data_IF_534433070234
#
_entry.id   IF_534433070234
#
_cell.length_a   1.000
_cell.length_b   1.000
_cell.length_c   1.000
_cell.angle_alpha   90.00
_cell.angle_beta   90.00
_cell.angle_gamma   90.00
#
_symmetry.space_group_name_H-M   'P 1'
#
loop_
_entity.id
_entity.type
_entity.pdbx_description
1 polymer ?
#
# COMPACT_ATOMS: atom_id res chain seq x y z
N UNK A 1 13.19 3.56 -19.00
CA UNK A 1 12.75 4.32 -18.77
C UNK A 1 12.87 4.69 -17.23
N UNK A 2 13.36 6.07 -16.51
CA UNK A 2 13.53 5.59 -15.28
C UNK A 2 12.82 5.80 -13.84
N UNK A 3 12.58 4.75 -13.00
CA UNK A 3 11.49 5.17 -12.11
C UNK A 3 12.65 4.98 -10.88
N UNK A 4 12.06 5.66 -9.98
CA UNK A 4 12.27 5.93 -8.65
C UNK A 4 11.55 5.70 -8.08
N UNK A 5 11.54 4.91 -6.70
CA UNK A 5 11.12 3.55 -5.46
C UNK A 5 11.35 4.45 -4.63
N UNK A 6 10.65 4.97 -4.06
CA UNK A 6 10.44 5.65 -2.53
C UNK A 6 9.96 5.27 -1.79
N UNK A 7 10.66 4.68 -0.85
CA UNK A 7 10.02 4.08 0.65
C UNK A 7 10.47 4.97 2.11
N UNK A 8 9.32 5.39 2.62
CA UNK A 8 9.05 5.69 3.93
C UNK A 8 9.43 4.49 4.88
N UNK A 9 10.89 5.00 5.89
CA UNK A 9 10.49 3.91 6.99
C UNK A 9 10.80 4.61 8.28
N UNK A 10 10.30 3.63 9.32
CA UNK A 10 10.35 3.79 10.93
C UNK A 10 10.85 2.78 11.58
N UNK A 11 11.79 2.41 12.36
CA UNK A 11 12.16 1.12 13.04
C UNK A 11 12.01 -0.56 12.21
N UNK A 12 12.76 -0.38 11.22
CA UNK A 12 12.63 -1.42 9.76
C UNK A 12 14.11 -2.00 9.96
N UNK A 13 15.24 -2.02 10.62
CA UNK A 13 16.67 -2.44 10.10
C UNK A 13 16.44 -3.93 9.66
N UNK A 14 15.90 -4.62 10.68
CA UNK A 14 15.29 -6.07 10.33
C UNK A 14 14.73 -6.70 9.14
N UNK A 15 14.05 -5.79 8.50
CA UNK A 15 13.21 -5.77 7.20
C UNK A 15 14.03 -5.57 6.27
N UNK A 16 14.77 -4.49 6.14
CA UNK A 16 15.02 -3.85 4.78
C UNK A 16 15.98 -4.91 4.10
N UNK A 17 16.95 -5.75 4.73
CA UNK A 17 17.42 -6.85 4.01
C UNK A 17 16.93 -7.36 3.14
N UNK A 18 15.62 -7.69 3.37
CA UNK A 18 14.38 -8.52 2.76
C UNK A 18 14.03 -7.87 1.21
N UNK A 19 13.41 -6.35 2.10
CA UNK A 19 12.60 -5.81 1.39
C UNK A 19 13.32 -5.08 0.11
N UNK A 20 14.35 -4.30 0.55
CA UNK A 20 15.25 -3.23 0.04
C UNK A 20 15.39 -3.83 -1.46
N UNK A 21 16.29 -5.22 -2.07
CA UNK A 21 16.52 -5.75 -3.03
C UNK A 21 15.61 -5.99 -4.06
N UNK A 22 14.30 -6.51 -3.68
CA UNK A 22 12.95 -6.51 -4.52
C UNK A 22 12.64 -5.41 -5.24
N UNK A 23 12.96 -4.17 -5.20
CA UNK A 23 12.93 -2.82 -5.50
C UNK A 23 13.90 -2.34 -6.78
N UNK A 24 14.93 -3.31 -6.42
CA UNK A 24 16.17 -2.92 -7.53
C UNK A 24 15.69 -4.22 -8.74
N UNK A 25 14.79 -3.78 -9.76
CA UNK A 25 14.19 -3.87 -10.77
C UNK A 25 14.83 -3.27 -11.93
N UNK A 26 14.79 -4.11 -13.56
CA UNK A 26 15.39 -3.31 -14.25
C UNK A 26 15.08 -2.01 -14.68
N UNK A 27 14.02 -1.32 -14.58
CA UNK A 27 13.58 0.20 -14.53
C UNK A 27 14.14 0.58 -13.81
N UNK A 28 14.20 0.72 -12.42
CA UNK A 28 14.20 0.99 -11.33
C UNK A 28 15.78 1.62 -12.07
N UNK A 29 15.40 3.12 -11.47
CA UNK A 29 17.37 3.89 -11.25
C UNK A 29 17.82 4.06 -10.24
N UNK A 30 17.06 3.99 -9.18
CA UNK A 30 17.08 4.56 -7.73
C UNK A 30 16.15 4.15 -6.94
N UNK A 31 16.37 3.80 -5.62
CA UNK A 31 15.56 3.11 -4.19
C UNK A 31 16.03 4.71 -3.43
N UNK A 32 15.02 5.06 -3.22
CA UNK A 32 15.09 6.22 -2.61
C UNK A 32 14.47 6.28 -0.75
N UNK A 33 15.02 5.92 0.11
CA UNK A 33 15.04 5.42 1.30
C UNK A 33 14.83 6.59 2.50
N UNK A 34 13.61 7.42 3.07
CA UNK A 34 13.51 8.00 4.30
C UNK A 34 13.27 7.62 5.17
N UNK A 35 14.32 7.42 6.23
CA UNK A 35 14.12 7.32 7.75
C UNK A 35 13.33 8.54 8.67
N UNK A 36 12.51 8.06 9.30
CA UNK A 36 11.36 8.75 9.55
C UNK A 36 12.13 9.24 11.35
N UNK A 37 12.88 9.11 11.67
CA UNK A 37 14.65 9.45 13.08
C UNK A 37 13.86 8.02 13.56
N UNK A 38 14.24 6.63 12.85
CA UNK A 38 14.31 5.44 13.65
C UNK A 38 15.12 5.55 14.81
N UNK A 39 14.97 4.53 15.88
CA UNK A 39 15.40 4.37 17.37
C UNK A 39 16.82 3.10 16.69
N UNK A 40 16.28 2.54 16.33
CA UNK A 40 16.57 1.21 15.97
C UNK A 40 18.12 0.68 15.00
N UNK A 41 18.73 0.04 14.26
CA UNK A 41 20.13 -0.21 13.64
C UNK A 41 20.05 0.28 12.51
N UNK A 42 18.44 0.99 11.79
CA UNK A 42 18.16 0.91 10.33
C UNK A 42 19.29 1.90 9.72
N UNK A 43 19.98 3.06 10.03
CA UNK A 43 21.15 3.79 9.95
C UNK A 43 22.24 2.89 9.14
N UNK A 44 22.84 2.10 9.92
CA UNK A 44 23.42 0.99 9.48
C UNK A 44 23.54 -0.20 8.81
N UNK A 45 22.42 -0.67 9.38
CA UNK A 45 21.71 -1.80 7.60
C UNK A 45 21.54 -0.93 6.68
N UNK A 46 21.15 -0.05 6.38
CA UNK A 46 20.92 0.96 5.01
C UNK A 46 22.58 1.15 4.49
N UNK A 47 23.19 1.53 5.21
CA UNK A 47 25.33 1.48 4.93
C UNK A 47 25.81 0.57 4.03
N UNK A 48 24.80 -0.43 4.98
CA UNK A 48 25.85 -2.29 4.45
C UNK A 48 24.97 -2.26 2.95
N UNK A 49 23.52 -2.00 2.97
CA UNK A 49 23.08 -2.61 1.87
C UNK A 49 23.47 -1.62 0.32
N UNK A 50 24.34 -0.50 1.01
CA UNK A 50 24.39 0.99 -0.03
C UNK A 50 25.87 -0.04 -0.73
N UNK A 51 26.44 -0.64 -0.03
CA UNK A 51 27.80 -1.30 -0.51
C UNK A 51 27.13 -2.68 -2.04
N UNK A 52 26.19 -2.98 -1.44
CA UNK A 52 25.44 -3.71 -2.50
C UNK A 52 24.60 -2.82 -3.98
N UNK A 53 24.04 -2.21 -3.01
CA UNK A 53 23.16 -1.31 -3.89
C UNK A 53 23.38 0.15 -4.28
N UNK A 54 24.84 1.05 -5.16
CA UNK A 54 24.98 1.50 -4.62
C UNK A 54 24.07 2.91 -5.32
N UNK A 55 22.88 2.77 -6.22
CA UNK A 55 22.07 3.76 -6.23
C UNK A 55 20.57 3.63 -5.05
N UNK A 56 20.99 3.23 -3.89
CA UNK A 56 20.44 3.31 -2.87
C UNK A 56 20.74 4.64 -2.44
N UNK A 57 19.67 5.18 -2.12
CA UNK A 57 20.33 6.83 -1.51
C UNK A 57 18.94 6.98 -0.31
N UNK A 58 19.73 7.41 0.84
CA UNK A 58 19.49 7.28 2.25
C UNK A 58 19.28 8.82 2.40
N UNK A 59 18.14 9.41 3.12
CA UNK A 59 17.92 10.62 3.77
C UNK A 59 16.98 10.08 5.37
N UNK A 60 17.49 10.91 6.46
CA UNK A 60 16.59 10.68 8.20
C UNK A 60 16.21 11.92 8.16
N UNK A 61 14.92 11.85 8.24
CA UNK A 61 14.26 12.95 9.46
C UNK A 61 14.54 13.20 10.72
N UNK A 62 14.74 14.62 11.05
CA UNK A 62 15.13 15.09 12.03
C UNK A 62 14.82 14.62 13.16
N UNK A 63 13.23 14.50 13.51
CA UNK A 63 12.05 13.87 14.18
C UNK A 63 11.13 13.33 13.87
N UNK A 64 10.50 11.99 13.86
CA UNK A 64 9.37 11.38 13.76
C UNK A 64 7.88 12.18 13.40
N UNK A 65 8.44 12.25 11.94
CA UNK A 65 7.12 13.53 11.40
C UNK A 65 6.39 12.62 10.57
N UNK A 66 5.72 11.07 10.72
CA UNK A 66 4.79 10.13 10.45
C UNK A 66 5.08 10.12 8.89
N UNK A 67 4.26 8.77 8.41
CA UNK A 67 4.37 8.60 6.97
C UNK A 67 4.47 10.13 5.92
N UNK A 68 2.95 10.04 6.06
CA UNK A 68 2.67 11.23 4.97
C UNK A 68 3.41 12.33 4.93
N UNK A 69 4.20 12.72 5.67
CA UNK A 69 5.37 14.17 5.77
C UNK A 69 6.38 12.72 4.77
N UNK A 70 6.90 12.04 5.53
CA UNK A 70 8.30 11.11 5.11
C UNK A 70 7.82 10.94 3.66
N UNK A 71 6.96 10.63 3.26
CA UNK A 71 6.50 10.09 1.69
C UNK A 71 6.65 11.52 1.13
N UNK A 72 6.02 12.51 1.50
CA UNK A 72 6.46 13.71 0.76
C UNK A 72 7.80 14.16 0.75
N UNK A 73 8.73 13.81 1.47
CA UNK A 73 10.08 14.30 1.60
C UNK A 73 10.89 13.20 0.57
N UNK A 74 10.39 12.01 0.46
CA UNK A 74 10.80 11.11 -0.72
C UNK A 74 11.06 11.25 -1.74
N UNK A 75 9.57 11.93 -2.08
CA UNK A 75 8.94 12.98 -3.55
C UNK A 75 9.60 13.61 -3.72
N UNK A 76 10.24 14.56 -2.96
CA UNK A 76 11.06 15.71 -3.13
C UNK A 76 12.63 15.46 -3.65
N UNK A 77 13.00 14.32 -3.35
CA UNK A 77 14.16 13.94 -3.46
C UNK A 77 14.53 13.28 -4.79
N UNK A 78 13.02 13.34 -5.95
CA UNK A 78 13.07 11.94 -6.92
C UNK A 78 13.39 12.80 -8.06
N UNK A 79 14.36 12.43 -9.12
CA UNK A 79 14.98 13.26 -10.08
C UNK A 79 13.91 12.29 -11.49
N UNK A 80 13.39 11.25 -11.39
CA UNK A 80 12.84 10.20 -12.49
C UNK A 80 11.57 10.66 -12.93
N UNK A 81 11.42 10.67 -13.65
CA UNK A 81 10.21 10.83 -14.56
C UNK A 81 9.03 10.23 -13.68
N UNK A 82 8.77 8.86 -13.10
CA UNK A 82 7.99 8.12 -12.71
C UNK A 82 8.47 7.93 -10.98
N UNK A 83 7.55 7.40 -10.29
CA UNK A 83 8.26 7.18 -8.95
C UNK A 83 6.73 6.09 -8.59
N UNK A 84 7.85 4.55 -7.98
CA UNK A 84 7.10 3.39 -7.59
C UNK A 84 6.34 3.88 -6.24
N UNK A 85 5.49 3.91 -5.43
CA UNK A 85 5.77 4.10 -3.77
C UNK A 85 5.68 2.51 -3.22
N UNK A 86 6.79 2.20 -2.56
CA UNK A 86 7.05 1.03 -2.26
C UNK A 86 6.88 1.37 -0.86
N UNK A 87 6.70 0.25 0.25
CA UNK A 87 6.48 -0.46 1.49
C UNK A 87 7.87 -0.90 1.79
N UNK A 88 8.07 -0.13 3.24
CA UNK A 88 9.70 -1.07 3.91
C UNK A 88 8.95 -2.35 4.85
N UNK A 89 8.16 -2.73 4.57
CA UNK A 89 7.67 -4.23 5.09
C UNK A 89 7.14 -4.92 3.54
N UNK A 90 7.04 -4.54 2.52
CA UNK A 90 6.47 -5.53 1.55
C UNK A 90 8.27 -6.24 0.65
N UNK A 91 7.54 -6.74 -0.41
CA UNK A 91 7.98 -7.31 -1.51
C UNK A 91 7.79 -7.21 -2.63
N UNK A 92 8.33 -6.55 -3.59
CA UNK A 92 7.83 -6.10 -4.96
C UNK A 92 8.00 -7.88 -5.74
N UNK A 93 7.07 -8.22 -6.71
CA UNK A 93 7.47 -9.67 -7.21
C UNK A 93 8.15 -8.57 -8.54
N UNK A 94 8.96 -9.90 -8.91
CA UNK A 94 9.70 -9.44 -10.50
C UNK A 94 8.90 -9.04 -11.35
N UNK A 95 9.56 -8.20 -11.86
CA UNK A 95 8.92 -7.62 -12.93
C UNK A 95 7.73 -6.51 -13.16
N UNK A 96 7.57 -6.04 -11.79
CA UNK A 96 6.08 -5.45 -11.54
C UNK A 96 6.37 -4.26 -11.85
N UNK A 97 7.58 -3.24 -11.93
CA UNK A 97 7.77 -2.37 -12.49
C UNK A 97 7.47 -2.40 -14.32
N UNK A 98 7.93 -3.02 -14.50
CA UNK A 98 8.01 -3.58 -15.79
C UNK A 98 6.45 -3.15 -16.43
N UNK A 99 6.01 -4.04 -15.72
CA UNK A 99 4.55 -4.45 -16.08
C UNK A 99 3.45 -3.15 -16.01
N UNK A 100 4.12 -2.45 -14.98
CA UNK A 100 2.94 -1.34 -14.43
C UNK A 100 3.36 -0.01 -15.59
N UNK A 101 4.50 0.44 -15.80
CA UNK A 101 5.13 1.15 -16.88
C UNK A 101 4.47 0.64 -18.73
N UNK A 102 4.41 -0.96 -18.65
CA UNK A 102 3.80 -1.44 -19.64
C UNK A 102 2.47 -0.78 -19.69
N UNK A 103 1.31 -0.79 -18.62
CA UNK A 103 0.33 -0.09 -18.78
C UNK A 103 0.13 1.06 -18.90
N UNK A 104 0.96 1.85 -18.15
CA UNK A 104 0.77 3.23 -18.07
C UNK A 104 0.75 3.44 -19.59
N UNK A 105 1.97 3.43 -20.35
CA UNK A 105 2.28 3.39 -22.00
C UNK A 105 0.79 3.11 -22.44
N UNK A 106 0.37 1.86 -21.99
CA UNK A 106 -0.95 1.34 -23.02
C UNK A 106 -2.24 1.90 -23.04
N UNK A 107 -2.62 2.51 -21.73
CA UNK A 107 -3.64 3.40 -21.59
C UNK A 107 -3.43 5.04 -21.12
N UNK A 108 -2.25 4.90 -21.17
CA UNK A 108 -2.17 6.51 -21.64
C UNK A 108 -2.44 6.86 -19.83
N UNK A 109 -2.18 6.53 -18.88
CA UNK A 109 -1.97 6.22 -17.48
C UNK A 109 -1.66 7.39 -16.95
N UNK A 110 -1.60 8.21 -15.90
CA UNK A 110 -1.19 8.87 -14.63
C UNK A 110 -0.72 8.24 -13.62
N UNK A 111 -1.19 7.55 -13.28
CA UNK A 111 -1.10 6.28 -11.93
C UNK A 111 -1.54 5.09 -12.41
N UNK A 112 -0.80 4.10 -12.72
CA UNK A 112 -0.97 2.09 -12.12
C UNK A 112 -0.90 1.34 -10.85
N UNK A 113 -2.05 0.78 -10.35
CA UNK A 113 -2.02 0.18 -9.33
C UNK A 113 -1.20 -0.96 -9.74
N UNK A 114 -0.99 -2.22 -8.58
CA UNK A 114 -0.69 -3.54 -9.20
C UNK A 114 -1.81 -4.19 -7.81
N UNK A 115 -1.67 -5.45 -7.85
CA UNK A 115 -2.13 -6.37 -6.77
C UNK A 115 -1.53 -6.07 -5.40
N UNK A 116 -2.30 -5.80 -4.29
CA UNK A 116 -1.85 -5.86 -3.07
C UNK A 116 -2.17 -7.07 -2.14
N UNK A 117 -1.03 -7.82 -1.70
CA UNK A 117 -1.46 -9.38 -1.38
C UNK A 117 -0.82 -9.63 0.18
N UNK A 118 -0.68 -10.47 0.94
CA UNK A 118 0.10 -9.98 2.05
C UNK A 118 -0.09 -11.59 2.29
N UNK A 119 1.22 -12.06 2.72
CA UNK A 119 1.61 -13.47 3.06
C UNK A 119 1.11 -13.18 4.88
N UNK A 120 1.49 -15.19 4.72
CA UNK A 120 0.40 -15.56 6.23
C UNK A 120 1.71 -16.11 7.33
N UNK A 121 2.40 -16.65 6.40
CA UNK A 121 3.71 -17.32 7.16
C UNK A 121 4.94 -17.06 6.65
N UNK A 122 6.11 -17.00 7.02
CA UNK A 122 7.47 -16.52 6.62
C UNK A 122 7.71 -17.64 5.48
N UNK A 123 7.56 -18.47 5.61
CA UNK A 123 8.32 -19.41 4.66
C UNK A 123 7.39 -19.35 3.11
N UNK A 124 6.62 -18.29 3.36
CA UNK A 124 5.84 -18.58 1.46
C UNK A 124 6.45 -17.25 1.06
N UNK A 125 7.81 -16.47 1.51
CA UNK A 125 8.79 -15.53 1.18
C UNK A 125 9.40 -16.54 0.03
N UNK A 126 9.73 -17.84 0.30
CA UNK A 126 10.42 -18.58 -0.61
C UNK A 126 9.63 -19.14 -1.68
N UNK A 127 8.01 -19.24 -1.34
CA UNK A 127 7.24 -19.91 -2.17
C UNK A 127 6.08 -18.85 -3.23
N UNK A 128 6.39 -17.61 -3.43
CA UNK A 128 6.02 -16.56 -4.11
C UNK A 128 5.35 -17.17 -5.60
N UNK A 129 5.68 -17.83 -6.02
CA UNK A 129 4.87 -18.21 -7.48
C UNK A 129 3.34 -19.17 -7.06
N UNK A 130 3.77 -20.33 -5.66
CA UNK A 130 2.79 -20.95 -5.32
C UNK A 130 1.94 -20.21 -5.05
N UNK A 131 2.46 -19.18 -3.95
CA UNK A 131 1.33 -18.27 -3.50
C UNK A 131 0.34 -17.58 -4.02
N UNK A 132 0.83 -16.68 -5.44
CA UNK A 132 0.12 -16.00 -6.33
C UNK A 132 -0.70 -16.74 -7.23
N UNK A 133 -0.83 -18.24 -7.34
CA UNK A 133 -1.32 -19.11 -7.73
C UNK A 133 -2.52 -19.47 -7.82
N UNK A 134 -2.43 -19.29 -5.87
CA UNK A 134 -4.10 -19.30 -5.19
C UNK A 134 -5.51 -17.90 -5.83
N UNK A 135 -4.52 -16.97 -6.32
CA UNK A 135 -5.25 -16.04 -6.68
C UNK A 135 -5.68 -15.80 -8.25
N UNK A 136 -5.09 -16.29 -8.94
CA UNK A 136 -5.45 -16.59 -10.38
C UNK A 136 -7.16 -16.62 -11.06
N UNK A 137 -7.61 -17.53 -10.09
CA UNK A 137 -9.76 -17.62 -10.21
C UNK A 137 -10.06 -16.59 -9.35
N UNK A 138 -9.53 -15.67 -9.01
CA UNK A 138 -10.69 -14.70 -8.14
C UNK A 138 -10.85 -13.54 -9.11
N UNK A 139 -10.93 -13.39 -10.39
CA UNK A 139 -11.36 -13.14 -11.61
C UNK A 139 -12.40 -11.85 -11.35
N UNK A 140 -12.16 -10.62 -11.86
CA UNK A 140 -12.42 -9.41 -11.90
C UNK A 140 -12.94 -8.49 -13.17
N UNK A 141 -14.18 -8.09 -13.67
CA UNK A 141 -14.52 -7.75 -14.72
C UNK A 141 -14.86 -5.94 -14.37
N UNK A 142 -15.14 -5.53 -13.13
CA UNK A 142 -15.56 -4.41 -13.06
C UNK A 142 -15.09 -3.22 -12.20
N UNK A 143 -14.90 -2.21 -12.22
CA UNK A 143 -13.88 -1.34 -11.29
C UNK A 143 -14.72 -1.61 -9.95
N UNK A 144 -15.84 -1.68 -9.73
CA UNK A 144 -16.86 -1.91 -8.64
C UNK A 144 -16.51 -2.98 -7.95
N UNK A 145 -15.98 -3.93 -8.41
CA UNK A 145 -15.53 -5.37 -7.78
C UNK A 145 -14.22 -5.05 -6.78
N UNK A 146 -13.32 -3.75 -7.70
CA UNK A 146 -11.82 -3.70 -7.11
C UNK A 146 -12.21 -2.75 -5.93
N UNK A 147 -12.75 -1.54 -6.59
CA UNK A 147 -13.12 -0.44 -5.29
C UNK A 147 -14.82 -0.09 -5.70
N UNK A 148 -15.24 -0.45 -4.68
CA UNK A 148 -16.89 0.34 -4.20
C UNK A 148 -16.62 1.37 -3.47
N UNK A 149 -16.91 2.31 -4.51
CA UNK A 149 -17.35 3.60 -3.50
C UNK A 149 -18.41 4.08 -3.02
N UNK A 150 -19.65 3.05 -2.77
CA UNK A 150 -20.16 2.78 -1.78
C UNK A 150 -20.01 2.72 -0.46
N UNK A 151 -18.98 1.60 -0.27
CA UNK A 151 -18.78 1.79 1.08
C UNK A 151 -17.64 2.15 1.40
N UNK A 152 -16.44 2.24 0.22
CA UNK A 152 -15.11 3.06 0.12
C UNK A 152 -14.05 1.30 0.70
N UNK A 153 -15.30 0.34 0.14
CA UNK A 153 -14.31 -1.07 0.72
C UNK A 153 -13.25 -1.39 -0.95
N UNK A 154 -12.81 -2.42 -0.43
CA UNK A 154 -11.28 -2.23 -1.52
C UNK A 154 -10.91 -3.94 -2.03
N UNK A 155 -10.93 -4.37 -3.00
CA UNK A 155 -10.32 -5.81 -3.39
C UNK A 155 -9.35 -5.84 -4.08
N UNK A 156 -7.90 -5.71 -3.96
CA UNK A 156 -6.80 -5.26 -4.83
C UNK A 156 -6.24 -6.74 -4.55
N UNK A 157 -6.60 -7.85 -4.53
CA UNK A 157 -6.23 -8.91 -4.58
C UNK A 157 -6.83 -9.82 -5.91
N UNK A 158 -8.13 -9.19 -6.81
CA UNK A 158 -8.44 -9.85 -7.94
C UNK A 158 -7.50 -9.84 -9.22
N UNK A 159 -7.58 -10.55 -9.99
CA UNK A 159 -7.21 -11.15 -11.54
C UNK A 159 -7.71 -10.32 -11.96
N UNK A 160 -7.44 -9.56 -13.12
CA UNK A 160 -8.30 -8.97 -14.39
C UNK A 160 -7.28 -9.17 -15.89
N UNK A 161 -8.36 -9.30 -16.36
CA UNK A 161 -7.81 -9.80 -17.87
C UNK A 161 -7.24 -8.81 -18.50
N UNK A 162 -7.64 -7.57 -18.22
CA UNK A 162 -7.13 -5.70 -19.07
C UNK A 162 -6.90 -5.19 -17.63
N UNK A 163 -6.20 -4.51 -17.98
CA UNK A 163 -6.38 -3.09 -16.85
C UNK A 163 -7.47 -2.25 -17.23
N UNK A 164 -7.91 -2.36 -15.89
CA UNK A 164 -9.53 -1.28 -15.57
C UNK A 164 -9.15 -0.28 -14.91
N UNK A 165 -9.94 0.62 -15.41
CA UNK A 165 -9.64 2.17 -14.82
C UNK A 165 -10.67 2.63 -13.46
N UNK A 166 -9.92 2.73 -12.39
CA UNK A 166 -10.56 2.78 -11.21
C UNK A 166 -10.92 4.21 -10.80
N UNK A 167 -11.61 4.67 -9.55
CA UNK A 167 -11.43 5.61 -8.59
C UNK A 167 -10.46 5.85 -7.80
N UNK A 168 -8.94 4.80 -7.09
CA UNK A 168 -8.08 4.77 -6.60
C UNK A 168 -7.79 3.06 -6.57
N UNK A 169 -5.87 3.01 -6.21
CA UNK A 169 -5.73 1.72 -6.35
C UNK A 169 -5.26 1.82 -4.87
N UNK A 170 -4.36 0.47 -4.78
CA UNK A 170 -3.14 0.36 -3.51
C UNK A 170 -2.10 1.98 -3.15
N UNK A 171 -1.78 1.70 -2.59
CA UNK A 171 -0.37 2.70 -1.93
C UNK A 171 0.63 2.55 -2.99
N UNK A 172 1.07 1.26 -3.01
CA UNK A 172 1.85 0.84 -4.02
C UNK A 172 1.59 0.81 -5.46
N UNK A 173 1.92 2.24 -6.05
CA UNK A 173 1.50 2.25 -7.48
C UNK A 173 2.56 3.20 -8.22
N UNK A 174 2.92 2.68 -9.60
CA UNK A 174 3.67 3.51 -9.97
C UNK A 174 2.58 5.21 -10.39
N UNK A 175 3.26 5.87 -10.31
CA UNK A 175 2.59 7.67 -10.13
C UNK A 175 3.49 8.17 -11.52
N UNK A 176 3.08 8.61 -12.39
CA UNK A 176 4.14 10.52 -13.18
C UNK A 176 4.59 11.01 -11.83
N UNK A 177 5.86 11.64 -11.60
CA UNK A 177 6.05 12.07 -10.48
C UNK A 177 5.55 13.52 -10.26
N UNK A 178 5.22 14.31 -11.40
CA UNK A 178 4.56 15.57 -11.55
C UNK A 178 3.29 15.27 -10.99
N UNK A 179 2.30 14.00 -10.73
CA UNK A 179 0.97 14.43 -10.07
C UNK A 179 1.44 14.04 -8.74
N UNK A 180 2.46 13.40 -8.64
CA UNK A 180 3.12 13.37 -6.92
C UNK A 180 3.51 14.08 -6.49
N UNK A 181 4.09 15.06 -6.87
CA UNK A 181 4.42 16.57 -6.35
C UNK A 181 3.42 17.48 -6.39
N UNK A 182 2.38 17.45 -7.48
CA UNK A 182 1.39 18.50 -7.33
C UNK A 182 0.24 17.86 -6.28
N UNK A 183 -0.01 16.68 -6.29
CA UNK A 183 -1.10 16.12 -5.09
C UNK A 183 -0.27 15.94 -3.77
N UNK A 184 0.77 15.56 -2.96
CA UNK A 184 0.98 15.35 -1.85
C UNK A 184 0.54 14.58 -0.83
N UNK A 185 1.11 13.80 -0.03
CA UNK A 185 -0.11 13.07 0.72
C UNK A 185 -0.14 14.28 1.91
N UNK A 186 -1.40 14.50 2.41
CA UNK A 186 -1.72 15.00 3.70
C UNK A 186 -1.40 14.69 4.94
N UNK A 187 -0.63 15.38 5.31
CA UNK A 187 -0.05 15.42 6.59
C UNK A 187 -0.77 15.62 8.46
N UNK A 188 -2.39 15.90 7.80
CA UNK A 188 -3.09 16.08 8.90
C UNK A 188 -3.84 14.42 9.02
N UNK A 189 -3.38 13.87 8.17
CA UNK A 189 -3.81 12.31 8.37
C UNK A 189 -2.47 11.58 9.21
N UNK A 190 -2.76 11.47 10.41
CA UNK A 190 -1.58 10.99 11.55
C UNK A 190 -1.96 9.60 12.18
N UNK A 191 -1.62 9.11 12.91
CA UNK A 191 -1.34 8.12 13.90
C UNK A 191 -0.88 6.95 13.18
N UNK A 192 -2.10 5.69 12.78
CA UNK A 192 -1.80 4.81 11.80
C UNK A 192 -1.95 5.35 9.96
N UNK A 193 -1.97 6.44 10.09
CA UNK A 193 -2.20 7.02 8.48
C UNK A 193 -3.36 6.48 7.78
N UNK A 194 -4.30 5.87 8.31
CA UNK A 194 -5.21 5.29 7.90
C UNK A 194 -5.90 6.23 6.64
N UNK A 195 -6.06 6.02 5.44
CA UNK A 195 -6.78 6.91 4.37
C UNK A 195 -5.70 7.43 3.46
N UNK A 196 -4.32 7.63 3.97
CA UNK A 196 -3.48 8.68 3.49
C UNK A 196 -3.31 8.20 1.75
N UNK A 197 -3.36 7.22 1.69
CA UNK A 197 -3.38 6.59 0.09
C UNK A 197 -4.49 7.09 -0.35
N UNK A 198 -5.30 6.65 0.15
CA UNK A 198 -6.60 6.88 -0.63
C UNK A 198 -7.39 8.17 -1.14
N UNK A 199 -6.81 9.31 0.28
CA UNK A 199 -7.25 10.72 0.32
C UNK A 199 -6.01 11.42 -1.54
N UNK A 200 -4.91 11.05 -0.96
CA UNK A 200 -4.13 11.17 -2.24
C UNK A 200 -4.72 10.67 -3.58
N UNK A 201 -4.91 9.41 -4.09
CA UNK A 201 -5.22 9.08 -5.28
C UNK A 201 -6.58 9.65 -5.64
N UNK A 202 -8.08 9.33 -4.33
CA UNK A 202 -9.30 10.23 -4.68
C UNK A 202 -8.83 11.72 -5.11
N UNK A 203 -8.09 12.52 -4.08
CA UNK A 203 -7.49 13.86 -4.99
C UNK A 203 -7.05 14.17 -6.55
N UNK A 204 -6.01 12.86 -6.84
CA UNK A 204 -5.72 12.54 -7.87
C UNK A 204 -6.58 12.69 -8.90
N UNK A 205 -7.84 11.49 -8.70
CA UNK A 205 -8.93 11.59 -10.06
C UNK A 205 -10.03 13.05 -9.76
N UNK A 206 -9.94 13.08 -8.90
CA UNK A 206 -10.58 14.68 -8.44
C UNK A 206 -10.12 15.56 -9.35
N UNK A 207 -9.24 15.68 -9.52
CA UNK A 207 -8.41 16.69 -10.00
C UNK A 207 -8.22 16.25 -11.58
N UNK A 208 -8.54 14.99 -12.06
CA UNK A 208 -8.92 14.74 -13.79
C UNK A 208 -7.90 13.74 -14.12
N UNK A 209 -6.96 13.28 -13.22
CA UNK A 209 -6.28 11.91 -13.52
C UNK A 209 -6.54 11.09 -13.43
N UNK A 210 -5.72 10.14 -14.50
CA UNK A 210 -6.60 8.99 -14.23
C UNK A 210 -5.51 7.44 -13.65
N UNK A 211 -6.49 6.98 -13.07
CA UNK A 211 -6.06 5.69 -12.10
C UNK A 211 -6.02 4.47 -13.33
N UNK A 212 -5.45 3.61 -13.80
CA UNK A 212 -5.48 1.97 -13.59
C UNK A 212 -5.01 1.24 -12.78
N UNK A 213 -5.93 -0.23 -12.55
CA UNK A 213 -5.46 -1.50 -11.76
C UNK A 213 -5.17 -2.21 -12.68
N UNK A 214 -3.96 -3.32 -12.39
CA UNK A 214 -3.67 -4.36 -13.38
C UNK A 214 -3.54 -5.45 -12.08
N UNK A 215 -3.86 -6.53 -13.04
CA UNK A 215 -2.86 -7.83 -11.58
C UNK A 215 -1.75 -8.15 -12.46
N UNK A 216 -1.14 -7.80 -13.61
CA UNK A 216 0.05 -8.24 -13.66
C UNK A 216 1.08 -7.81 -12.91
N UNK A 217 1.16 -6.94 -11.98
CA UNK A 217 2.02 -6.32 -11.22
C UNK A 217 1.50 -6.99 -9.64
N UNK A 218 2.43 -7.07 -8.13
CA UNK A 218 2.19 -7.46 -6.75
C UNK A 218 3.21 -7.01 -6.18
N UNK A 219 2.52 -6.33 -5.36
CA UNK A 219 3.40 -6.07 -4.11
C UNK A 219 2.80 -7.46 -2.76
N UNK A 220 3.40 -7.66 -2.19
CA UNK A 220 3.28 -8.50 -1.13
C UNK A 220 3.96 -8.19 -0.10
N UNK A 221 3.19 -8.20 0.63
CA UNK A 221 2.95 -7.62 2.26
C UNK A 221 3.64 -8.74 2.65
N UNK A 222 4.51 -8.68 3.96
CA UNK A 222 5.29 -9.69 4.89
C UNK A 222 4.50 -10.09 5.75
N UNK A 223 4.66 -11.02 6.87
CA UNK A 223 3.64 -11.72 7.84
C UNK A 223 3.29 -10.84 8.60
N UNK A 224 2.68 -10.51 9.32
CA UNK A 224 2.01 -9.81 10.28
C UNK A 224 3.29 -9.88 11.76
N UNK A 225 3.61 -11.11 11.37
CA UNK A 225 4.76 -12.09 12.56
C UNK A 225 5.99 -11.87 12.79
N UNK A 226 6.42 -10.72 11.27
CA UNK A 226 7.50 -10.62 11.26
C UNK A 226 7.82 -8.64 11.42
N UNK A 227 6.34 -7.86 11.26
CA UNK A 227 6.19 -6.54 11.17
C UNK A 227 5.42 -6.21 12.16
N UNK A 228 5.70 -5.06 12.68
CA UNK A 228 5.13 -4.72 14.12
C UNK A 228 4.89 -2.92 13.87
N UNK A 229 3.70 -2.08 14.41
CA UNK A 229 3.42 -0.90 14.20
C UNK A 229 2.58 -0.15 12.75
N UNK A 230 2.25 0.52 12.87
CA UNK A 230 1.35 1.37 11.31
C UNK A 230 -0.36 -0.09 11.88
N UNK A 231 -0.44 0.14 10.59
CA UNK A 231 -2.01 -0.86 10.38
C UNK A 231 -1.89 -2.35 10.95
N UNK A 232 -0.06 -2.55 11.87
CA UNK A 232 -0.13 -3.91 12.18
C UNK A 232 -0.26 -3.56 13.51
N UNK A 233 -0.22 -2.59 14.20
CA UNK A 233 -0.50 -2.61 15.94
C UNK A 233 -1.19 -3.72 16.44
N UNK A 234 -0.94 -4.00 17.40
CA UNK A 234 -1.34 -5.14 18.31
C UNK A 234 -2.41 -4.14 19.39
N UNK A 235 -2.12 -3.11 19.59
CA UNK A 235 -3.30 -2.02 20.24
C UNK A 235 -4.80 -1.89 19.19
N UNK A 236 -5.29 -2.79 19.19
CA UNK A 236 -6.71 -2.66 18.19
C UNK A 236 -7.44 -1.99 18.52
N UNK A 237 -7.52 -1.38 19.81
CA UNK A 237 -8.87 -0.24 20.46
C UNK A 237 -7.96 0.93 19.81
N UNK A 238 -6.61 1.29 20.01
CA UNK A 238 -6.11 2.31 19.08
C UNK A 238 -6.10 2.42 17.62
N UNK A 239 -5.98 1.46 17.14
CA UNK A 239 -5.56 1.41 15.84
C UNK A 239 -6.88 1.67 15.51
N UNK A 240 -8.19 1.28 16.03
CA UNK A 240 -9.69 1.32 15.75
C UNK A 240 -9.95 2.92 15.43
N UNK A 241 -9.84 3.69 16.66
CA UNK A 241 -9.62 4.90 16.94
C UNK A 241 -9.26 6.39 16.43
N UNK A 242 -8.03 5.38 15.49
CA UNK A 242 -7.32 6.03 14.64
C UNK A 242 -7.91 6.08 13.46
N UNK A 243 -8.33 5.11 12.68
CA UNK A 243 -8.56 4.76 11.25
C UNK A 243 -10.38 5.58 11.58
N UNK A 244 -10.59 5.78 12.29
CA UNK A 244 -12.00 6.37 12.65
C UNK A 244 -12.25 7.85 12.36
N UNK A 245 -10.81 8.25 13.15
CA UNK A 245 -10.76 9.54 13.11
C UNK A 245 -10.21 10.29 11.15
N UNK A 246 -8.97 9.22 11.42
CA UNK A 246 -8.51 9.50 9.96
C UNK A 246 -10.10 9.05 8.49
N UNK A 247 -10.53 7.91 8.63
CA UNK A 247 -11.76 8.13 7.70
C UNK A 247 -12.96 9.02 7.57
N UNK A 248 -13.15 9.77 9.14
CA UNK A 248 -14.26 10.22 9.41
C UNK A 248 -13.43 12.16 8.81
N UNK A 249 -12.49 12.12 9.14
CA UNK A 249 -11.41 13.51 7.98
C UNK A 249 -11.68 13.72 6.53
N UNK A 250 -11.17 12.49 6.09
CA UNK A 250 -10.99 12.12 4.31
C UNK A 250 -12.28 12.32 4.08
N UNK A 251 -13.48 11.95 4.80
CA UNK A 251 -14.62 12.25 4.49
C UNK A 251 -15.61 13.18 4.49
N UNK A 252 -15.19 14.20 5.45
CA UNK A 252 -14.99 15.36 5.60
C UNK A 252 -14.77 16.26 4.63
N UNK A 253 -13.53 16.12 4.33
CA UNK A 253 -12.62 16.80 3.40
C UNK A 253 -13.06 16.74 1.65
N UNK A 254 -13.43 15.31 1.28
CA UNK A 254 -13.56 14.57 0.25
C UNK A 254 -15.21 14.70 -0.57
N UNK A 255 -15.78 14.55 0.30
CA UNK A 255 -17.08 14.10 -0.25
C UNK A 255 -17.92 14.70 -1.01
N UNK A 256 -18.03 15.95 -0.62
CA UNK A 256 -18.98 16.85 -1.32
C UNK A 256 -18.60 16.48 -3.05
N UNK A 257 -16.99 16.97 -3.03
CA UNK A 257 -16.55 16.39 -4.37
C UNK A 257 -16.78 15.06 -5.02
N UNK A 258 -16.51 14.09 -4.14
CA UNK A 258 -16.66 12.51 -4.61
C UNK A 258 -18.43 12.72 -5.10
N UNK A 259 -18.89 13.39 -4.51
CA UNK A 259 -20.34 12.98 -4.75
C UNK A 259 -20.84 13.65 -5.88
N UNK A 260 -20.51 14.58 -6.33
CA UNK A 260 -20.45 15.97 -7.80
C UNK A 260 -20.29 14.20 -8.76
N UNK A 261 -18.95 14.27 -8.77
CA UNK A 261 -17.87 12.93 -9.81
C UNK A 261 -18.52 11.88 -10.00
N UNK A 262 -19.14 11.08 -8.71
CA UNK A 262 -19.58 9.81 -8.41
C UNK A 262 -20.88 9.40 -8.27
N UNK A 263 -21.81 10.91 -8.02
CA UNK A 263 -22.85 10.18 -7.85
C UNK A 263 -22.84 8.74 -6.00
N UNK A 264 -22.54 9.62 -5.89
CA UNK A 264 -22.08 8.36 -4.36
C UNK A 264 -24.13 8.30 -3.24
N UNK A 265 -24.02 6.65 -3.65
CA UNK A 265 -25.74 6.38 -2.78
C UNK A 265 -25.73 6.72 -1.96
N UNK A 266 -24.80 6.78 -0.94
CA UNK A 266 -24.92 7.22 0.52
C UNK A 266 -24.61 8.62 0.63
N UNK A 267 -25.17 9.30 2.20
CA UNK A 267 -24.91 10.44 2.83
C UNK A 267 -23.98 10.00 3.54
N UNK A 268 -22.91 11.74 3.53
CA UNK A 268 -22.21 11.75 4.81
C UNK A 268 -21.74 10.87 5.85
N UNK A 269 -22.32 11.42 6.50
CA UNK A 269 -22.91 10.28 7.54
C UNK A 269 -23.20 8.88 7.48
N UNK A 270 -23.95 8.77 6.48
CA UNK A 270 -24.34 7.22 6.22
C UNK A 270 -22.75 6.15 6.30
N UNK A 271 -21.95 6.96 5.19
CA UNK A 271 -20.48 6.91 4.97
C UNK A 271 -19.58 6.61 6.78
N UNK A 272 -19.92 7.55 7.23
CA UNK A 272 -19.06 7.42 8.61
C UNK A 272 -19.48 6.48 9.53
N UNK A 273 -21.20 6.54 9.54
CA UNK A 273 -21.80 4.97 10.25
C UNK A 273 -21.42 3.68 9.71
N UNK A 274 -21.28 3.65 8.63
CA UNK A 274 -21.14 2.04 7.91
C UNK A 274 -19.68 1.66 7.93
N UNK A 275 -18.69 2.88 8.31
CA UNK A 275 -17.40 2.52 8.59
C UNK A 275 -17.51 2.24 9.87
N UNK A 276 -17.63 2.76 10.93
CA UNK A 276 -17.65 2.10 12.27
C UNK A 276 -17.82 0.90 12.53
N UNK A 277 -19.29 0.07 11.81
CA UNK A 277 -19.50 -0.74 12.11
C UNK A 277 -18.35 -1.96 11.34
N UNK A 278 -17.95 -1.55 10.27
CA UNK A 278 -16.99 -2.15 9.81
C UNK A 278 -15.30 -2.57 10.66
N UNK A 279 -15.24 -1.46 10.80
CA UNK A 279 -13.79 -1.45 11.57
C UNK A 279 -14.51 -2.22 13.06
N UNK A 280 -15.37 -2.18 13.48
CA UNK A 280 -15.84 -2.90 14.92
C UNK A 280 -15.62 -4.35 14.33
N UNK A 281 -15.90 -5.17 13.46
CA UNK A 281 -15.63 -6.12 12.68
C UNK A 281 -14.73 -6.90 12.68
N UNK A 282 -13.62 -5.57 11.71
CA UNK A 282 -12.36 -5.90 11.57
C UNK A 282 -11.59 -6.15 12.62
N UNK A 283 -12.12 -5.27 14.03
CA UNK A 283 -11.33 -5.67 15.76
C UNK A 283 -11.71 -6.69 16.06
N UNK A 284 -12.59 -7.54 15.90
CA UNK A 284 -13.18 -8.51 16.52
C UNK A 284 -12.47 -9.62 15.56
N UNK A 285 -12.58 -9.41 14.20
CA UNK A 285 -11.54 -10.63 13.64
C UNK A 285 -10.08 -10.69 14.09
N UNK A 286 -9.50 -9.51 13.94
CA UNK A 286 -8.36 -9.60 14.87
C UNK A 286 -8.12 -10.19 16.03
N UNK A 287 -8.99 -9.87 17.22
CA UNK A 287 -8.42 -10.73 18.54
C UNK A 287 -9.41 -12.21 18.31
N UNK A 288 -9.65 -12.72 17.21
CA UNK A 288 -9.83 -14.06 16.42
C UNK A 288 -8.93 -14.52 16.35
N UNK A 289 -8.49 -13.93 15.36
CA UNK A 289 -6.46 -14.03 14.81
C UNK A 289 -5.74 -14.57 15.47
N UNK A 290 -5.43 -13.56 16.45
CA UNK A 290 -4.70 -13.10 17.57
C UNK A 290 -4.90 -15.03 18.27
N UNK A 291 -6.04 -14.75 18.94
CA UNK A 291 -6.25 -15.67 19.90
C UNK A 291 -5.97 -17.24 19.37
N UNK A 292 -6.39 -17.31 17.56
CA UNK A 292 -5.61 -18.82 16.70
C UNK A 292 -4.34 -19.38 16.82
N UNK A 293 -3.35 -17.85 16.63
CA UNK A 293 -1.83 -17.77 16.55
C UNK A 293 -1.60 -18.06 17.78
N UNK A 294 -2.41 -17.41 18.78
CA UNK A 294 -1.15 -17.70 20.55
C UNK A 294 -1.75 -19.66 21.11
N UNK A 295 -3.19 -19.99 20.47
CA UNK A 295 -2.93 -21.16 20.58
C UNK A 295 -2.74 -22.51 19.14
N UNK A 296 -1.94 -22.09 18.62
CA UNK A 296 -1.50 -22.80 17.16
C UNK A 296 -2.39 -22.96 16.61
N UNK A 297 -3.58 -22.92 16.36
CA UNK A 297 -4.50 -23.15 15.21
C UNK A 297 -4.97 -22.59 13.90
N UNK A 298 -4.44 -21.26 14.10
CA UNK A 298 -4.49 -20.31 13.03
C UNK A 298 -3.25 -21.50 11.67
N UNK A 299 -2.63 -21.72 11.84
CA UNK A 299 -1.82 -22.46 10.25
C UNK A 299 -2.62 -23.62 10.08
N UNK A 300 -2.82 -24.54 10.86
CA UNK A 300 -3.74 -25.46 10.47
C UNK A 300 -4.91 -25.06 9.58
N UNK A 301 -5.63 -24.09 10.39
CA UNK A 301 -6.79 -23.59 9.57
C UNK A 301 -6.77 -22.92 8.36
N UNK A 302 -5.65 -22.14 8.31
CA UNK A 302 -5.39 -21.91 7.26
C UNK A 302 -5.01 -22.81 6.00
N UNK A 303 -4.54 -24.08 6.58
CA UNK A 303 -3.85 -24.91 5.17
C UNK A 303 -4.90 -25.75 4.93
N UNK A 304 -5.97 -26.20 5.91
CA UNK A 304 -7.39 -26.33 5.55
C UNK A 304 -8.23 -25.77 4.82
N UNK A 305 -8.52 -24.05 4.94
CA UNK A 305 -9.29 -23.36 3.76
C UNK A 305 -8.29 -23.43 2.46
N UNK A 306 -7.31 -23.30 2.40
CA UNK A 306 -7.04 -22.86 1.22
C UNK A 306 -6.25 -24.27 0.48
N UNK A 307 -6.33 -25.21 1.23
CA UNK A 307 -6.33 -26.64 0.19
C UNK A 307 -7.79 -27.19 -0.74
N UNK A 308 -8.67 -26.43 -0.50
CA UNK A 308 -9.96 -26.80 -1.40
C UNK A 308 -10.12 -25.30 -2.29
N UNK A 309 -9.52 -24.67 -2.06
CA UNK A 309 -9.44 -23.53 -3.07
C UNK A 309 -8.56 -23.34 -4.34
#
# INVERSE_FOLDING_TARGET
MNVSVVLPSFNRARLLPITIPTYFQEDVSEVILVDDCSSDNTAEVVKELQTRFPTLRYFRNEVNSKQPYTQNVAISKVLSEYIDCGDDDSVLYPGSIRNLLNVMREKNADIVGGRALALFFPEQIDELDEFLSHYRNRIATEANQIVDLSTLSTNFTYTVKEPIKVPFCHASCLCKTQVAREMQFDVKIEGNAYREETDFLIRATLAGYTIYYTSSANQINLPSAMCSGGARSKNHRHWAENAIRNNDYFIDKNYDSMQKMFSLPRTKDEMKALFRVQIKKQVRQKHIMDFLERIGLFKIIYHIKHKFD
#
